data_IF_956290571760
#
_entry.id   IF_956290571760
#
_cell.length_a   1.000
_cell.length_b   1.000
_cell.length_c   1.000
_cell.angle_alpha   90.00
_cell.angle_beta   90.00
_cell.angle_gamma   90.00
#
_symmetry.space_group_name_H-M   'P 1'
#
loop_
_entity.id
_entity.type
_entity.pdbx_description
1 polymer ?
#
# COMPACT_ATOMS: atom_id res chain seq x y z
N UNK A 1 -31.37 -24.64 -58.49
CA UNK A 1 -30.41 -24.31 -58.12
C UNK A 1 -28.87 -24.49 -58.93
N UNK A 2 -28.04 -23.80 -59.53
CA UNK A 2 -27.53 -23.91 -60.78
C UNK A 2 -25.46 -24.24 -60.29
N UNK A 3 -25.72 -24.15 -59.11
CA UNK A 3 -24.70 -24.08 -58.15
C UNK A 3 -24.75 -23.88 -56.70
N UNK A 4 -24.35 -24.56 -55.90
CA UNK A 4 -23.71 -24.41 -54.17
C UNK A 4 -22.11 -23.85 -54.07
N UNK A 5 -21.86 -23.08 -54.36
CA UNK A 5 -20.22 -22.75 -54.06
C UNK A 5 -19.89 -22.88 -52.59
N UNK A 6 -19.25 -23.34 -52.07
CA UNK A 6 -18.87 -23.38 -50.57
C UNK A 6 -17.82 -22.38 -50.28
N UNK A 7 -17.58 -21.39 -49.60
CA UNK A 7 -17.29 -20.27 -49.29
C UNK A 7 -15.53 -20.81 -48.01
N UNK A 8 -14.92 -19.63 -47.63
CA UNK A 8 -13.69 -19.91 -46.66
C UNK A 8 -14.09 -20.34 -45.38
N UNK A 9 -15.47 -20.54 -44.94
CA UNK A 9 -15.90 -21.44 -43.81
C UNK A 9 -16.48 -22.83 -43.60
N UNK A 10 -16.46 -23.47 -45.68
CA UNK A 10 -17.67 -23.92 -45.89
C UNK A 10 -16.65 -25.39 -46.49
N UNK A 11 -17.61 -26.60 -46.87
CA UNK A 11 -16.37 -27.50 -47.66
C UNK A 11 -17.95 -28.08 -48.26
N UNK A 12 -17.58 -29.03 -49.21
CA UNK A 12 -18.67 -29.43 -50.32
C UNK A 12 -19.19 -28.51 -51.13
N UNK A 13 -20.67 -28.53 -51.33
CA UNK A 13 -21.30 -28.23 -52.34
C UNK A 13 -21.38 -28.85 -53.70
N UNK A 14 -21.56 -28.32 -54.68
CA UNK A 14 -22.60 -28.84 -55.82
C UNK A 14 -23.16 -27.96 -56.91
N UNK A 15 -23.28 -28.66 -58.32
CA UNK A 15 -24.35 -28.31 -59.36
C UNK A 15 -25.73 -28.88 -60.02
N UNK A 16 -24.93 -30.48 -59.44
CA UNK A 16 -26.38 -31.36 -59.50
C UNK A 16 -25.95 -32.40 -58.94
N UNK A 17 -27.63 -32.92 -58.46
CA UNK A 17 -27.42 -34.48 -57.16
C UNK A 17 -27.35 -34.19 -55.88
N UNK A 18 -27.80 -34.78 -54.63
CA UNK A 18 -27.65 -34.53 -53.43
C UNK A 18 -26.12 -34.08 -53.03
N UNK A 19 -26.45 -32.83 -52.36
CA UNK A 19 -25.35 -31.91 -51.88
C UNK A 19 -25.72 -31.36 -51.17
N UNK A 20 -23.96 -32.05 -50.67
CA UNK A 20 -23.66 -32.19 -48.85
C UNK A 20 -22.58 -30.68 -48.67
N UNK A 21 -23.04 -30.11 -47.56
CA UNK A 21 -22.20 -28.77 -47.45
C UNK A 21 -21.91 -28.65 -46.11
N UNK A 22 -20.61 -28.59 -45.74
CA UNK A 22 -20.41 -29.12 -44.31
C UNK A 22 -19.47 -27.17 -43.77
N UNK A 23 -19.60 -27.13 -42.59
CA UNK A 23 -19.23 -26.28 -41.86
C UNK A 23 -17.60 -26.42 -41.42
N UNK A 24 -16.60 -25.80 -42.25
CA UNK A 24 -15.05 -26.04 -41.66
C UNK A 24 -14.74 -25.69 -40.16
N UNK A 25 -14.63 -26.77 -38.94
CA UNK A 25 -14.63 -26.40 -37.73
C UNK A 25 -13.42 -25.28 -37.69
N UNK A 26 -12.95 -23.99 -37.63
CA UNK A 26 -11.69 -23.38 -37.55
C UNK A 26 -11.60 -23.73 -36.14
N UNK A 27 -10.72 -22.60 -35.62
CA UNK A 27 -10.28 -22.33 -34.12
C UNK A 27 -11.46 -21.35 -33.33
N UNK A 28 -11.31 -22.28 -32.44
CA UNK A 28 -12.36 -21.65 -31.65
C UNK A 28 -14.00 -21.98 -31.76
N UNK A 29 -14.64 -23.20 -32.65
CA UNK A 29 -15.47 -23.46 -32.90
C UNK A 29 -15.54 -25.02 -33.08
N UNK A 30 -16.81 -25.71 -32.73
CA UNK A 30 -16.89 -27.22 -32.33
C UNK A 30 -17.90 -27.52 -33.52
N UNK A 31 -18.15 -28.00 -34.52
CA UNK A 31 -19.40 -28.59 -35.52
C UNK A 31 -19.12 -30.16 -35.12
N UNK A 32 -20.52 -30.20 -34.91
CA UNK A 32 -21.04 -31.66 -34.86
C UNK A 32 -22.00 -31.69 -36.01
N UNK A 33 -22.73 -32.99 -35.65
CA UNK A 33 -23.20 -33.26 -36.75
C UNK A 33 -24.76 -32.07 -37.27
N UNK A 34 -25.22 -32.16 -35.87
CA UNK A 34 -26.44 -31.41 -35.70
C UNK A 34 -26.56 -29.95 -35.06
N UNK A 35 -25.42 -29.53 -34.08
CA UNK A 35 -24.36 -29.02 -33.44
C UNK A 35 -23.40 -28.12 -33.97
N UNK A 36 -23.99 -26.82 -33.73
CA UNK A 36 -22.75 -25.85 -33.93
C UNK A 36 -22.23 -25.10 -32.74
N UNK A 37 -20.87 -24.96 -31.66
CA UNK A 37 -20.68 -24.49 -30.87
C UNK A 37 -19.63 -23.99 -30.50
N UNK A 38 -19.28 -23.14 -29.66
CA UNK A 38 -18.05 -22.54 -29.13
C UNK A 38 -17.28 -23.40 -28.85
N UNK A 39 -15.63 -23.54 -29.08
CA UNK A 39 -15.09 -24.24 -28.72
C UNK A 39 -14.62 -23.89 -27.49
N UNK A 40 -14.89 -24.06 -26.02
CA UNK A 40 -14.69 -23.14 -24.70
C UNK A 40 -13.13 -23.58 -24.29
N UNK A 41 -12.94 -24.73 -24.39
CA UNK A 41 -11.05 -24.92 -24.05
C UNK A 41 -9.99 -23.78 -25.29
N UNK A 42 -10.87 -23.43 -26.45
CA UNK A 42 -9.98 -22.32 -26.56
C UNK A 42 -10.31 -21.24 -26.14
N UNK A 43 -11.34 -20.50 -26.30
CA UNK A 43 -12.20 -19.56 -25.40
C UNK A 43 -11.38 -18.92 -24.10
N UNK A 44 -11.15 -20.14 -23.46
CA UNK A 44 -10.77 -19.51 -21.80
C UNK A 44 -9.57 -19.64 -21.93
N UNK A 45 -8.54 -19.15 -22.68
CA UNK A 45 -7.40 -18.73 -22.93
C UNK A 45 -7.74 -16.85 -23.08
N UNK A 46 -8.96 -16.46 -23.40
CA UNK A 46 -9.26 -15.09 -24.08
C UNK A 46 -10.53 -14.55 -24.08
N UNK A 47 -11.30 -15.44 -23.51
CA UNK A 47 -12.55 -14.62 -23.17
C UNK A 47 -13.38 -15.18 -22.04
N UNK A 48 -13.78 -14.47 -21.41
CA UNK A 48 -14.71 -14.48 -19.91
C UNK A 48 -15.89 -15.31 -20.27
N UNK A 49 -16.56 -16.74 -20.10
CA UNK A 49 -17.63 -17.44 -19.91
C UNK A 49 -18.03 -16.76 -18.95
N UNK A 50 -19.31 -16.38 -19.17
CA UNK A 50 -20.51 -16.45 -18.17
C UNK A 50 -21.30 -17.36 -18.15
N UNK A 51 -21.27 -17.20 -16.53
CA UNK A 51 -22.05 -18.24 -15.53
C UNK A 51 -20.69 -19.63 -14.92
N UNK A 52 -19.43 -19.27 -15.52
CA UNK A 52 -18.56 -20.50 -14.76
C UNK A 52 -17.76 -20.09 -13.57
N UNK A 53 -17.36 -20.25 -12.28
CA UNK A 53 -16.68 -20.33 -11.79
C UNK A 53 -15.44 -19.98 -11.60
N UNK A 54 -14.45 -18.93 -11.55
CA UNK A 54 -13.45 -19.02 -11.76
C UNK A 54 -12.91 -18.22 -13.82
N UNK A 55 -13.98 -17.33 -14.14
CA UNK A 55 -14.61 -17.54 -15.40
C UNK A 55 -12.88 -16.45 -15.70
N UNK A 56 -12.40 -15.63 -15.18
CA UNK A 56 -11.34 -15.45 -14.98
C UNK A 56 -10.11 -16.27 -14.82
N UNK A 57 -9.04 -17.12 -15.33
CA UNK A 57 -7.97 -17.34 -15.43
C UNK A 57 -6.49 -16.38 -15.31
N UNK A 58 -5.25 -17.10 -14.88
CA UNK A 58 -3.98 -16.52 -15.33
C UNK A 58 -3.62 -16.63 -16.43
N UNK A 59 -3.96 -17.11 -17.41
CA UNK A 59 -3.59 -16.87 -18.78
C UNK A 59 -4.50 -15.99 -19.15
N UNK A 60 -5.89 -15.33 -19.10
CA UNK A 60 -6.19 -14.37 -19.25
C UNK A 60 -5.74 -12.70 -18.46
N UNK A 61 -5.03 -12.70 -17.14
CA UNK A 61 -4.02 -11.84 -17.16
C UNK A 61 -3.34 -11.77 -17.41
N UNK A 62 -2.55 -11.36 -18.44
CA UNK A 62 -0.97 -11.33 -18.66
C UNK A 62 -0.38 -9.90 -18.27
N UNK A 63 0.86 -10.26 -17.88
CA UNK A 63 1.37 -9.84 -17.21
C UNK A 63 1.96 -7.99 -17.82
N UNK A 64 1.68 -7.54 -16.70
CA UNK A 64 1.87 -5.60 -16.91
C UNK A 64 0.50 -5.16 -17.40
N UNK A 65 -0.73 -6.34 -17.99
CA UNK A 65 -1.77 -5.95 -18.82
C UNK A 65 -2.99 -4.66 -17.13
N UNK A 66 -2.63 -5.69 -16.22
CA UNK A 66 -3.27 -4.53 -15.38
C UNK A 66 -2.24 -3.58 -14.35
N UNK A 67 -2.74 -2.59 -15.24
CA UNK A 67 -2.33 -1.22 -14.82
C UNK A 67 -2.84 -0.18 -14.18
N UNK A 68 -2.46 1.16 -13.62
CA UNK A 68 -3.19 1.96 -12.53
C UNK A 68 -4.68 2.41 -13.29
N UNK A 69 -5.02 2.35 -14.40
CA UNK A 69 -6.34 2.41 -15.02
C UNK A 69 -6.96 1.30 -14.69
N UNK A 70 -6.67 -0.14 -15.02
CA UNK A 70 -7.32 -0.95 -14.13
C UNK A 70 -7.93 -0.93 -12.57
N UNK A 71 -6.62 -0.86 -12.10
CA UNK A 71 -6.85 -0.26 -10.29
C UNK A 71 -7.09 1.28 -10.22
N UNK A 72 -7.81 2.08 -11.01
CA UNK A 72 -8.12 2.98 -10.78
C UNK A 72 -8.68 3.49 -8.89
N UNK A 73 -9.09 4.49 -8.75
CA UNK A 73 -9.61 5.14 -7.81
C UNK A 73 -11.29 4.04 -7.64
N UNK A 74 -11.34 3.81 -6.50
CA UNK A 74 -12.47 3.01 -6.59
C UNK A 74 -12.60 1.43 -7.21
N UNK A 75 -11.41 1.18 -7.79
CA UNK A 75 -11.50 -0.48 -8.41
C UNK A 75 -11.02 -1.70 -7.39
N UNK A 76 -10.39 -1.19 -6.38
CA UNK A 76 -10.13 -1.87 -4.87
C UNK A 76 -10.73 -1.02 -3.94
N UNK A 77 -11.54 -1.76 -3.45
CA UNK A 77 -12.44 -1.21 -2.12
C UNK A 77 -11.70 -1.78 -0.71
N UNK A 78 -11.95 -1.37 0.15
CA UNK A 78 -11.98 -1.95 1.61
C UNK A 78 -12.59 -3.26 1.39
N UNK A 79 -13.79 -3.65 1.22
CA UNK A 79 -14.64 -4.74 0.56
C UNK A 79 -13.66 -5.77 -0.06
N UNK A 80 -12.91 -5.65 -1.12
CA UNK A 80 -12.42 -6.05 -2.16
C UNK A 80 -10.92 -6.84 -1.33
N UNK A 81 -10.24 -6.28 -0.71
CA UNK A 81 -9.11 -6.51 -0.17
C UNK A 81 -9.64 -7.46 1.07
N UNK A 82 -9.02 -9.09 1.51
CA UNK A 82 -9.72 -9.62 2.29
C UNK A 82 -8.88 -9.48 3.76
N UNK A 83 -9.55 -9.58 4.55
CA UNK A 83 -9.00 -8.93 6.05
C UNK A 83 -8.81 -10.46 6.80
N UNK A 84 -9.25 -11.16 5.89
CA UNK A 84 -8.74 -12.78 6.56
C UNK A 84 -7.14 -12.83 6.89
N UNK A 85 -7.05 -13.06 8.42
CA UNK A 85 -5.71 -13.28 9.04
C UNK A 85 -4.94 -11.89 9.30
N UNK A 86 -5.83 -10.75 9.35
CA UNK A 86 -5.91 -9.81 9.50
C UNK A 86 -6.34 -9.25 10.89
N UNK A 87 -5.74 -9.00 12.00
CA UNK A 87 -6.51 -7.82 13.48
C UNK A 87 -6.39 -6.92 13.29
N UNK A 88 -7.30 -5.75 14.20
CA UNK A 88 -7.70 -4.58 14.44
C UNK A 88 -5.97 -3.76 14.66
N UNK A 89 -6.22 -3.06 13.79
CA UNK A 89 -4.44 -2.15 13.78
C UNK A 89 -3.77 -2.73 13.04
N UNK A 90 -3.62 -3.69 12.30
CA UNK A 90 -2.96 -4.23 11.12
C UNK A 90 -2.63 -3.30 9.62
N UNK A 91 -1.92 -3.50 9.54
CA UNK A 91 -1.79 -2.70 7.84
C UNK A 91 -1.33 -3.95 6.85
N UNK A 92 -1.25 -3.87 5.77
CA UNK A 92 -0.29 -4.33 4.92
C UNK A 92 0.72 -4.44 4.52
N UNK A 93 1.80 -4.92 5.28
CA UNK A 93 2.96 -4.79 5.12
C UNK A 93 3.78 -5.90 3.89
N UNK A 94 4.81 -5.07 3.41
CA UNK A 94 5.60 -6.09 2.67
C UNK A 94 7.09 -6.74 3.72
N UNK A 95 7.15 -8.36 3.97
CA UNK A 95 8.07 -8.27 4.74
C UNK A 95 9.02 -9.22 3.98
N UNK A 96 9.17 -9.18 2.54
CA UNK A 96 10.99 -9.13 1.79
C UNK A 96 10.26 -10.28 1.10
N UNK A 97 9.36 -10.90 1.47
CA UNK A 97 8.41 -12.34 0.36
C UNK A 97 6.77 -12.17 0.15
N UNK A 98 6.42 -11.80 1.01
CA UNK A 98 4.93 -11.35 0.96
C UNK A 98 4.43 -9.97 1.06
N UNK A 99 3.16 -9.99 0.62
CA UNK A 99 2.14 -9.03 0.81
C UNK A 99 1.38 -9.56 2.64
N UNK A 100 1.68 -9.08 3.62
CA UNK A 100 0.96 -9.63 4.35
C UNK A 100 0.52 -8.97 5.53
N UNK A 101 -0.95 -9.13 6.39
CA UNK A 101 -1.09 -8.62 7.28
C UNK A 101 -0.19 -8.24 8.38
N UNK A 102 0.40 -7.69 8.95
CA UNK A 102 0.88 -7.19 10.16
C UNK A 102 0.89 -6.30 10.51
N UNK A 103 1.28 -5.76 12.45
CA UNK A 103 0.77 -5.05 13.48
C UNK A 103 1.77 -3.94 13.08
N UNK A 104 1.48 -2.80 13.50
CA UNK A 104 2.18 -1.71 12.72
C UNK A 104 3.19 -1.48 14.00
N UNK A 105 5.05 -1.75 13.52
CA UNK A 105 6.18 -2.18 14.10
C UNK A 105 5.78 -0.66 14.83
N UNK A 106 6.22 -1.14 16.44
CA UNK A 106 6.39 -0.58 17.78
C UNK A 106 7.61 0.67 16.81
N UNK A 107 7.12 2.09 17.17
CA UNK A 107 8.42 2.97 16.55
C UNK A 107 9.85 2.88 17.81
N UNK A 108 9.91 2.33 18.29
CA UNK A 108 11.16 1.65 19.24
C UNK A 108 11.90 2.72 19.84
N UNK A 109 12.01 4.26 19.12
CA UNK A 109 12.61 5.28 19.81
C UNK A 109 12.02 5.63 21.17
N UNK A 110 10.80 5.38 21.47
CA UNK A 110 9.63 5.94 22.80
C UNK A 110 8.98 5.02 22.85
N UNK A 111 8.75 4.52 24.25
CA UNK A 111 8.69 3.72 24.89
C UNK A 111 7.35 3.87 26.00
N UNK A 112 6.01 3.68 25.53
CA UNK A 112 4.90 4.31 26.31
C UNK A 112 4.31 2.84 27.29
N UNK A 113 4.36 3.08 28.17
CA UNK A 113 3.75 2.33 29.44
C UNK A 113 2.82 2.93 30.34
N UNK A 114 1.51 2.68 30.46
CA UNK A 114 0.20 3.17 30.83
C UNK A 114 0.28 5.01 30.27
N UNK A 115 0.63 5.47 31.08
CA UNK A 115 0.36 7.59 30.96
C UNK A 115 1.84 7.67 30.67
N UNK A 116 3.09 6.92 30.63
CA UNK A 116 4.26 7.13 30.71
C UNK A 116 4.88 7.08 29.33
N UNK A 117 5.76 8.34 28.62
CA UNK A 117 6.84 8.29 27.48
C UNK A 117 8.04 8.22 27.88
N UNK A 118 8.51 7.53 27.40
CA UNK A 118 10.17 7.34 27.78
C UNK A 118 10.86 6.62 26.84
N UNK A 119 11.98 6.72 26.45
CA UNK A 119 13.72 6.20 26.03
C UNK A 119 13.92 4.92 27.04
N UNK A 120 13.68 3.45 26.55
CA UNK A 120 14.08 2.64 27.33
C UNK A 120 15.81 2.60 26.96
N UNK A 121 16.97 3.05 26.02
CA UNK A 121 17.69 2.58 26.04
C UNK A 121 18.81 3.84 25.27
N UNK A 122 19.92 4.03 25.40
CA UNK A 122 20.57 5.42 24.94
C UNK A 122 19.90 6.67 25.91
N UNK A 123 20.28 8.19 25.21
CA UNK A 123 19.78 9.17 25.23
C UNK A 123 18.71 9.87 24.76
N UNK A 124 18.48 10.97 25.16
CA UNK A 124 17.54 12.52 24.70
C UNK A 124 18.37 13.19 24.06
N UNK A 125 18.50 13.75 22.73
CA UNK A 125 19.45 14.95 22.72
C UNK A 125 18.02 15.58 21.94
N UNK A 126 18.16 16.76 22.54
CA UNK A 126 17.58 18.09 22.05
C UNK A 126 18.05 19.21 21.47
N UNK A 127 18.34 19.37 20.04
CA UNK A 127 19.33 20.34 19.01
C UNK A 127 20.95 19.19 19.08
N UNK A 128 20.74 18.15 19.26
CA UNK A 128 22.11 17.58 18.78
C UNK A 128 21.85 15.97 18.64
N UNK A 129 22.73 15.23 17.30
CA UNK A 129 23.05 13.43 17.40
C UNK A 129 23.66 13.06 18.07
N UNK A 130 24.51 13.78 19.16
CA UNK A 130 25.60 13.37 19.76
C UNK A 130 25.56 13.50 21.20
N UNK A 131 24.41 13.26 22.12
CA UNK A 131 24.50 13.35 23.39
C UNK A 131 25.28 12.56 24.26
N UNK A 132 25.87 13.48 25.28
CA UNK A 132 27.19 13.17 26.24
C UNK A 132 26.57 12.99 27.56
N UNK A 133 24.80 13.44 27.74
CA UNK A 133 24.53 12.82 28.78
C UNK A 133 23.18 11.70 29.03
N UNK A 134 22.26 11.61 29.10
CA UNK A 134 21.07 10.98 29.23
C UNK A 134 20.13 11.84 28.35
N UNK A 135 20.28 12.76 29.23
CA UNK A 135 19.49 14.19 28.62
C UNK A 135 20.41 15.36 28.38
N UNK A 136 20.61 15.56 27.22
CA UNK A 136 21.77 16.43 26.51
C UNK A 136 20.68 17.57 25.88
N UNK A 137 20.86 18.88 26.11
CA UNK A 137 20.01 19.61 25.53
C UNK A 137 21.04 20.78 25.16
N UNK A 138 21.01 21.12 23.69
CA UNK A 138 22.42 22.10 23.23
C UNK A 138 21.48 23.03 22.61
N UNK A 139 22.04 24.01 22.89
CA UNK A 139 21.50 25.64 22.34
C UNK A 139 22.21 26.00 20.82
N UNK A 140 21.51 26.71 19.90
CA UNK A 140 21.85 26.85 18.78
C UNK A 140 23.37 27.89 18.79
N UNK A 141 23.57 28.55 19.78
CA UNK A 141 24.50 29.44 19.66
C UNK A 141 24.65 29.32 21.15
N UNK A 142 25.87 30.61 21.15
CA UNK A 142 26.40 30.77 22.10
C UNK A 142 25.75 32.40 23.43
N UNK A 143 24.84 32.50 22.52
CA UNK A 143 24.20 33.96 22.68
C UNK A 143 22.68 34.01 23.87
N UNK A 144 22.16 34.89 24.26
CA UNK A 144 20.95 34.53 24.76
C UNK A 144 19.66 34.00 24.30
N UNK A 145 19.97 33.29 23.72
CA UNK A 145 18.54 32.21 23.52
C UNK A 145 18.69 30.91 24.69
N UNK A 146 17.43 30.79 25.11
CA UNK A 146 17.15 29.63 26.16
C UNK A 146 17.60 28.42 25.52
N UNK A 147 18.54 27.69 26.36
CA UNK A 147 18.73 26.10 25.74
C UNK A 147 17.58 25.21 27.17
N UNK A 148 17.10 25.83 28.25
CA UNK A 148 15.93 24.67 28.77
C UNK A 148 15.55 25.92 29.48
N UNK A 149 13.63 26.38 29.76
CA UNK A 149 12.54 27.02 29.98
C UNK A 149 11.73 25.71 30.55
N UNK A 150 11.78 26.54 31.84
CA UNK A 150 10.39 25.54 32.40
C UNK A 150 8.94 26.65 32.96
N UNK A 151 8.16 26.51 32.35
CA UNK A 151 7.08 27.80 32.70
C UNK A 151 6.55 26.82 33.61
N UNK A 152 5.54 27.33 34.67
CA UNK A 152 3.96 26.73 34.62
C UNK A 152 2.92 27.31 33.88
N UNK A 153 1.41 26.65 34.16
CA UNK A 153 0.17 26.30 33.28
C UNK A 153 -0.14 28.19 32.77
N UNK A 154 0.65 29.04 33.78
CA UNK A 154 0.27 30.94 32.90
C UNK A 154 1.30 31.22 32.31
N UNK A 155 2.08 30.05 31.86
CA UNK A 155 3.74 30.58 31.15
C UNK A 155 4.32 31.35 32.69
N UNK A 156 3.99 32.05 33.66
CA UNK A 156 5.66 32.37 34.34
C UNK A 156 6.89 31.48 34.46
N UNK A 157 8.29 31.36 34.16
CA UNK A 157 9.13 31.22 34.41
C UNK A 157 9.16 31.04 35.97
N UNK A 158 9.61 29.51 36.26
CA UNK A 158 10.34 28.79 37.04
C UNK A 158 11.95 28.68 36.79
N UNK A 159 12.19 27.63 35.89
CA UNK A 159 13.57 28.20 35.91
C UNK A 159 13.72 28.18 34.16
N UNK A 160 15.16 29.03 34.09
CA UNK A 160 15.53 29.28 32.43
C UNK A 160 17.00 29.12 32.56
N UNK A 161 17.27 28.49 31.42
CA UNK A 161 18.97 28.19 31.30
C UNK A 161 19.12 28.77 29.61
N UNK A 162 19.60 29.85 29.86
CA UNK A 162 20.31 30.46 28.64
C UNK A 162 21.72 30.23 27.75
N UNK A 163 22.38 29.93 26.45
CA UNK A 163 22.92 29.40 25.92
C UNK A 163 24.53 30.04 26.16
N UNK A 164 24.43 31.32 26.88
CA UNK A 164 25.47 32.06 27.55
C UNK A 164 26.12 31.64 28.52
N UNK A 165 25.00 30.56 29.50
CA UNK A 165 24.91 29.88 30.95
C UNK A 165 24.83 30.67 32.17
N UNK A 166 23.80 31.63 31.41
CA UNK A 166 23.24 31.97 32.75
C UNK A 166 21.60 31.62 33.07
N UNK A 167 21.96 30.98 34.27
CA UNK A 167 20.68 30.51 34.97
C UNK A 167 19.60 31.07 35.92
N UNK A 168 18.30 31.35 35.89
CA UNK A 168 17.17 32.19 35.99
C UNK A 168 16.29 31.05 37.23
N UNK A 169 15.97 31.15 38.06
CA UNK A 169 14.74 30.72 39.08
C UNK A 169 13.84 31.99 39.45
N UNK A 170 12.85 31.87 38.95
CA UNK A 170 11.62 33.09 38.90
C UNK A 170 12.01 34.09 37.96
N UNK A 171 13.24 33.71 36.93
CA UNK A 171 13.82 35.37 36.14
C UNK A 171 13.52 34.60 34.73
N UNK A 172 13.28 35.77 33.58
CA UNK A 172 12.60 35.69 32.69
C UNK A 172 14.29 36.25 31.56
N UNK A 173 14.94 36.73 32.26
CA UNK A 173 15.87 37.61 31.60
C UNK A 173 17.16 37.99 32.75
N UNK A 174 17.77 36.32 33.04
CA UNK A 174 19.20 36.83 34.39
C UNK A 174 20.10 37.44 33.73
N UNK A 175 20.62 38.31 34.20
CA UNK A 175 21.46 38.75 33.74
C UNK A 175 23.07 38.91 34.53
N UNK A 176 22.68 38.08 35.38
CA UNK A 176 23.98 37.07 36.66
C UNK A 176 23.76 35.48 35.92
N UNK A 177 25.23 34.80 36.18
CA UNK A 177 25.13 34.18 36.01
C UNK A 177 24.26 32.78 36.89
N UNK A 178 23.89 33.27 37.94
CA UNK A 178 22.88 32.70 38.93
C UNK A 178 22.09 34.23 39.06
N UNK A 179 20.52 34.17 38.72
CA UNK A 179 19.41 34.88 39.51
C UNK A 179 18.51 34.39 39.96
N UNK A 180 17.85 34.63 41.12
CA UNK A 180 16.55 34.16 42.01
C UNK A 180 16.13 35.13 41.91
N UNK A 181 14.53 35.07 41.72
CA UNK A 181 13.67 36.11 41.89
C UNK A 181 11.90 36.24 42.48
#
# INVERSE_FOLDING_TARGET
ITAVNAGNGLTGGGTSGNVTLDIGAGTGITVAADQVSLNTSYTDGLYVNEGQANSINSSMIQNGQVNNADLANTAVTTAKISGSGGVANDVLTYDGQNVVWQAVPADQDWTISGGNVYRASGSVGIGTTSPAARTHIKGAGTGTSQALLVTNSANAVNLTLFDNGNLGLGDQGPDAILEIV
#
